data_IF_458477209144
#
_entry.id   IF_458477209144
#
_cell.length_a   1.000
_cell.length_b   1.000
_cell.length_c   1.000
_cell.angle_alpha   90.00
_cell.angle_beta   90.00
_cell.angle_gamma   90.00
#
_symmetry.space_group_name_H-M   'P 1'
#
loop_
_entity.id
_entity.type
_entity.pdbx_description
1 polymer ?
#
# COMPACT_ATOMS: atom_id res chain seq x y z
N UNK A 1 -18.25 -11.16 5.71
CA UNK A 1 -18.22 -10.20 5.24
C UNK A 1 -19.52 -9.68 5.52
N UNK A 2 -19.68 -8.34 5.74
CA UNK A 2 -20.78 -7.47 5.67
C UNK A 2 -21.09 -7.33 4.49
N UNK A 3 -22.39 -6.93 3.94
CA UNK A 3 -22.43 -6.60 2.61
C UNK A 3 -22.15 -5.11 2.28
N UNK A 4 -22.19 -4.35 3.83
CA UNK A 4 -21.34 -2.91 3.82
C UNK A 4 -20.20 -3.32 3.37
N UNK A 5 -19.42 -3.81 4.45
CA UNK A 5 -17.92 -3.50 4.38
C UNK A 5 -17.73 -4.15 3.25
N UNK A 6 -18.03 -5.00 1.93
CA UNK A 6 -17.97 -5.25 1.18
C UNK A 6 -17.98 -4.46 0.15
N UNK A 7 -19.35 -3.53 -0.50
CA UNK A 7 -19.52 -2.76 -1.41
C UNK A 7 -18.42 -1.09 -0.86
N UNK A 8 -17.59 -1.17 0.23
CA UNK A 8 -16.53 -0.29 0.60
C UNK A 8 -15.49 -0.73 -0.16
N UNK A 9 -15.25 -1.96 0.13
CA UNK A 9 -13.81 -2.37 -0.48
C UNK A 9 -13.94 -2.53 -1.92
N UNK A 10 -14.85 -2.61 -2.71
CA UNK A 10 -15.18 -2.55 -4.23
C UNK A 10 -14.60 -0.87 -4.52
N UNK A 11 -15.31 -0.04 -4.05
CA UNK A 11 -14.86 1.01 -4.45
C UNK A 11 -13.50 1.81 -3.76
N UNK A 12 -13.19 0.92 -3.62
CA UNK A 12 -11.66 1.52 -2.89
C UNK A 12 -10.54 1.03 -3.78
N UNK A 13 -10.85 -0.79 -4.52
CA UNK A 13 -10.24 -1.45 -5.10
C UNK A 13 -10.67 -0.25 -6.59
N UNK A 14 -11.83 0.35 -6.81
CA UNK A 14 -11.95 0.87 -8.21
C UNK A 14 -11.00 2.56 -8.07
N UNK A 15 -10.90 2.84 -7.58
CA UNK A 15 -10.06 4.09 -7.14
C UNK A 15 -8.78 3.86 -7.25
N UNK A 16 -7.76 2.31 -6.36
CA UNK A 16 -6.99 2.51 -6.86
C UNK A 16 -6.39 1.85 -8.17
N UNK A 17 -7.63 0.89 -8.78
CA UNK A 17 -7.42 0.59 -10.04
C UNK A 17 -7.13 1.98 -11.12
N UNK A 18 -7.78 2.83 -10.98
CA UNK A 18 -7.55 3.73 -11.77
C UNK A 18 -6.19 4.88 -11.39
N UNK A 19 -5.10 4.77 -10.39
CA UNK A 19 -4.13 5.12 -10.76
C UNK A 19 -2.92 3.64 -10.79
N UNK A 20 -3.20 2.55 -10.43
CA UNK A 20 -2.13 1.14 -10.32
C UNK A 20 -3.10 0.62 -11.82
N UNK A 21 -1.81 0.29 -12.40
CA UNK A 21 -1.77 -0.93 -13.81
C UNK A 21 -1.07 -2.00 -13.45
N UNK A 22 -1.08 -3.27 -14.03
CA UNK A 22 0.19 -4.03 -14.15
C UNK A 22 1.25 -3.43 -14.40
N UNK A 23 2.85 -3.55 -14.15
CA UNK A 23 4.09 -2.45 -14.38
C UNK A 23 4.25 -1.75 -14.13
N UNK A 24 3.09 -0.93 -13.29
CA UNK A 24 3.43 0.41 -12.79
C UNK A 24 4.59 0.30 -11.70
N UNK A 25 5.49 1.34 -11.54
CA UNK A 25 6.22 1.67 -9.95
C UNK A 25 4.98 2.11 -8.82
N UNK A 26 5.22 1.23 -7.74
CA UNK A 26 4.92 1.95 -6.33
C UNK A 26 6.13 2.45 -6.01
N UNK A 27 5.85 3.34 -5.27
CA UNK A 27 6.96 3.73 -4.26
C UNK A 27 6.55 3.76 -3.02
N UNK A 28 7.78 3.73 -2.27
CA UNK A 28 7.46 3.90 -0.98
C UNK A 28 8.14 4.29 -0.13
N UNK A 29 7.66 5.31 0.69
CA UNK A 29 8.45 6.31 1.60
C UNK A 29 8.82 5.71 3.45
N UNK A 30 9.85 5.39 3.88
CA UNK A 30 9.68 5.07 5.62
C UNK A 30 9.29 6.21 6.16
N UNK A 31 8.47 6.86 6.78
CA UNK A 31 8.18 7.69 7.66
C UNK A 31 8.45 7.49 9.28
N UNK A 32 8.64 6.27 9.80
CA UNK A 32 8.59 6.08 11.00
C UNK A 32 9.38 4.25 11.26
N UNK A 33 9.84 4.34 12.36
CA UNK A 33 10.06 2.60 12.49
C UNK A 33 10.33 2.35 14.16
N UNK A 34 9.63 1.87 14.76
CA UNK A 34 9.48 1.13 15.96
C UNK A 34 11.26 1.17 16.23
N UNK A 35 10.94 1.08 17.90
CA UNK A 35 12.71 0.65 18.48
C UNK A 35 13.19 -0.16 18.48
N UNK A 36 12.03 -1.95 18.25
CA UNK A 36 12.49 -2.65 17.98
C UNK A 36 13.01 -3.09 16.68
N UNK A 37 12.76 -2.46 15.73
CA UNK A 37 12.72 -2.73 14.32
C UNK A 37 11.73 -3.49 13.77
N UNK A 38 10.59 -3.66 14.34
CA UNK A 38 9.46 -4.85 13.96
C UNK A 38 8.49 -3.92 13.56
N UNK A 39 8.16 -3.01 13.58
CA UNK A 39 6.88 -2.27 13.18
C UNK A 39 7.75 -0.64 12.19
N UNK A 40 7.07 -0.33 11.14
CA UNK A 40 7.29 1.05 10.28
C UNK A 40 6.12 1.52 9.96
N UNK A 41 6.23 2.39 9.64
CA UNK A 41 5.14 3.25 8.96
C UNK A 41 5.57 3.61 7.49
N UNK A 42 4.90 3.21 6.50
CA UNK A 42 5.49 3.42 5.15
C UNK A 42 4.26 3.61 4.46
N UNK A 43 4.70 5.19 3.73
CA UNK A 43 3.54 5.85 2.56
C UNK A 43 3.76 5.04 1.37
N UNK A 44 2.48 4.99 0.95
CA UNK A 44 2.65 4.80 -0.50
C UNK A 44 2.45 5.56 -1.57
N UNK A 45 3.02 6.02 -2.61
CA UNK A 45 3.16 6.80 -3.60
C UNK A 45 3.16 6.03 -4.80
N UNK A 46 1.58 6.66 -5.99
CA UNK A 46 1.78 6.38 -7.65
C UNK A 46 1.88 7.71 -8.13
N UNK A 47 3.09 7.26 -9.60
CA UNK A 47 3.42 8.35 -10.38
C UNK A 47 1.98 8.37 -11.32
N UNK A 48 1.43 9.53 -11.46
CA UNK A 48 0.06 9.59 -12.92
C UNK A 48 0.23 10.83 -13.49
N UNK A 49 0.51 10.45 -14.59
CA UNK A 49 0.59 11.61 -15.69
C UNK A 49 1.93 12.88 -14.54
N UNK A 50 3.09 12.39 -14.87
CA UNK A 50 3.97 12.59 -13.97
C UNK A 50 3.52 13.74 -12.76
N UNK A 51 2.78 13.39 -12.09
CA UNK A 51 2.53 13.74 -10.92
C UNK A 51 2.54 12.68 -9.19
N UNK A 52 2.90 12.68 -8.61
CA UNK A 52 2.77 11.97 -7.22
C UNK A 52 1.45 12.21 -6.62
N UNK A 53 0.99 10.86 -6.58
CA UNK A 53 -0.37 10.76 -6.25
C UNK A 53 -0.13 9.83 -4.55
N UNK A 54 -0.90 10.32 -3.25
CA UNK A 54 -0.37 9.56 -2.70
C UNK A 54 -2.34 8.56 -2.07
N UNK A 55 -1.84 7.53 -2.26
CA UNK A 55 -2.52 6.24 -2.22
C UNK A 55 -2.72 5.65 -0.68
N UNK A 56 -1.90 6.17 0.39
CA UNK A 56 -1.53 5.51 1.32
C UNK A 56 -2.81 5.03 1.89
N UNK A 57 -3.88 5.73 2.62
CA UNK A 57 -4.99 6.09 2.85
C UNK A 57 -5.90 4.94 2.45
N UNK A 58 -6.12 4.60 1.16
CA UNK A 58 -6.53 3.62 0.14
C UNK A 58 -6.12 2.23 0.27
N UNK A 59 -4.92 2.26 0.67
CA UNK A 59 -4.13 1.27 0.74
C UNK A 59 -4.13 0.71 1.95
N UNK A 60 -3.91 1.36 3.15
CA UNK A 60 -4.49 0.82 4.15
C UNK A 60 -5.83 -0.06 4.41
N UNK A 61 -6.87 1.13 3.97
CA UNK A 61 -7.99 0.29 4.34
C UNK A 61 -8.37 -0.47 3.36
N UNK A 62 -7.77 -0.80 2.25
CA UNK A 62 -8.45 -1.84 0.96
C UNK A 62 -7.16 -3.29 1.63
N UNK A 63 -6.22 -3.17 2.08
CA UNK A 63 -5.42 -4.18 2.59
C UNK A 63 -5.83 -4.76 4.16
N UNK A 64 -6.60 -3.78 4.79
CA UNK A 64 -7.27 -3.92 6.16
C UNK A 64 -5.78 -3.80 7.40
N UNK A 65 -4.74 -2.86 6.74
CA UNK A 65 -3.96 -2.51 7.53
C UNK A 65 -3.96 -1.46 8.15
N UNK A 66 -3.28 -1.12 9.41
CA UNK A 66 -3.50 -0.07 10.49
C UNK A 66 -3.07 1.54 9.87
N UNK A 67 -4.28 2.13 9.21
CA UNK A 67 -3.46 3.47 8.65
C UNK A 67 -3.47 4.09 9.83
N UNK A 68 -1.59 5.32 9.66
CA UNK A 68 -1.08 6.01 10.90
C UNK A 68 -1.28 7.42 10.85
N UNK A 69 -1.98 8.06 10.89
CA UNK A 69 -2.53 9.35 10.48
C UNK A 69 -1.53 10.36 11.09
N UNK A 70 -0.86 10.00 12.15
CA UNK A 70 0.16 11.04 12.54
C UNK A 70 1.52 11.10 11.31
N UNK A 71 1.41 10.20 11.14
CA UNK A 71 2.91 10.10 10.32
C UNK A 71 2.30 9.86 8.51
N UNK A 72 0.86 9.80 8.43
CA UNK A 72 0.60 9.22 6.91
C UNK A 72 1.29 7.74 6.27
N UNK A 73 1.37 7.08 7.29
CA UNK A 73 1.74 5.37 6.76
C UNK A 73 0.77 4.51 6.80
N UNK A 74 0.96 3.43 6.17
CA UNK A 74 0.40 2.33 6.65
C UNK A 74 1.71 1.66 7.53
N UNK A 75 1.04 1.11 8.82
CA UNK A 75 1.39 0.40 9.37
C UNK A 75 1.54 -1.12 9.01
N UNK A 76 2.53 -1.78 9.20
CA UNK A 76 3.61 -2.91 8.89
C UNK A 76 4.57 -3.26 9.63
N UNK A 77 3.81 -4.31 9.97
CA UNK A 77 4.69 -5.36 11.10
C UNK A 77 5.61 -6.34 10.51
N UNK A 78 6.52 -6.79 10.62
CA UNK A 78 7.88 -8.03 10.41
C UNK A 78 9.23 -7.54 10.36
N UNK A 79 9.89 -8.58 10.31
CA UNK A 79 11.14 -8.42 10.23
C UNK A 79 11.95 -9.28 9.33
N UNK A 80 13.13 -9.19 8.91
CA UNK A 80 14.09 -10.42 8.39
C UNK A 80 13.72 -10.06 6.55
N UNK A 81 12.85 -9.16 6.37
CA UNK A 81 12.87 -9.13 4.79
C UNK A 81 12.55 -7.50 4.71
N UNK A 82 12.43 -6.48 2.93
CA UNK A 82 12.08 -5.50 2.90
C UNK A 82 10.39 -5.61 2.72
N UNK A 83 10.02 -4.69 4.26
CA UNK A 83 9.14 -4.04 4.22
C UNK A 83 8.00 -3.68 3.57
N UNK A 84 8.38 -2.52 2.54
CA UNK A 84 8.10 -1.57 1.49
C UNK A 84 7.55 -2.78 0.21
N UNK A 85 8.61 -4.03 -0.15
CA UNK A 85 8.65 -4.49 -1.00
C UNK A 85 7.53 -5.76 -0.48
N UNK A 86 7.14 -6.42 0.60
CA UNK A 86 5.94 -6.66 1.42
C UNK A 86 5.01 -6.28 1.23
N UNK A 87 4.79 -4.96 1.64
CA UNK A 87 3.32 -4.22 1.06
C UNK A 87 3.12 -4.25 -0.12
N UNK A 88 4.36 -3.73 -0.80
CA UNK A 88 3.55 -3.51 -2.75
C UNK A 88 2.75 -5.17 -3.21
N UNK A 89 3.88 -6.25 -2.67
CA UNK A 89 3.58 -7.21 -3.39
C UNK A 89 2.05 -7.62 -2.46
N UNK A 90 1.92 -7.48 -1.76
CA UNK A 90 0.61 -8.10 -1.12
C UNK A 90 -0.35 -7.06 -2.04
N UNK A 91 -0.12 -5.80 -1.72
CA UNK A 91 -1.19 -5.25 -2.80
C UNK A 91 -1.26 -5.37 -4.26
N UNK A 92 -0.32 -5.96 -5.05
CA UNK A 92 -0.44 -6.66 -5.88
C UNK A 92 -1.20 -7.81 -6.47
N UNK A 93 -0.68 -8.89 -5.38
CA UNK A 93 -1.79 -9.98 -4.91
C UNK A 93 -3.13 -9.49 -5.09
N UNK A 94 -3.73 -9.11 -3.97
CA UNK A 94 -4.56 -8.19 -3.78
C UNK A 94 -5.70 -7.78 -5.02
N UNK A 95 -5.19 -6.83 -5.72
CA UNK A 95 -5.52 -5.56 -7.01
C UNK A 95 -5.20 -7.24 -8.50
N UNK A 96 -4.40 -7.91 -8.32
CA UNK A 96 -4.38 -8.64 -9.67
C UNK A 96 -3.74 -10.23 -9.45
N UNK A 97 -4.20 -10.76 -8.64
CA UNK A 97 -3.83 -12.06 -8.23
C UNK A 97 -2.12 -12.68 -8.60
N UNK A 98 -1.43 -11.57 -8.67
CA UNK A 98 -0.46 -11.35 -9.20
C UNK A 98 0.70 -10.38 -8.56
N UNK A 99 1.36 -11.10 -7.35
CA UNK A 99 2.31 -10.70 -6.33
C UNK A 99 3.68 -9.54 -7.25
N UNK A 100 3.62 -9.55 -8.22
CA UNK A 100 4.77 -9.54 -8.98
C UNK A 100 4.08 -8.16 -10.11
N UNK A 101 2.79 -7.86 -10.52
CA UNK A 101 2.12 -6.73 -11.36
C UNK A 101 2.51 -5.77 -11.03
N UNK A 102 2.68 -5.37 -9.79
CA UNK A 102 3.23 -3.98 -9.53
C UNK A 102 4.84 -4.07 -8.89
N UNK A 103 5.59 -3.18 -9.41
CA UNK A 103 6.82 -3.48 -9.47
C UNK A 103 7.12 -2.24 -8.00
N UNK A 104 8.35 -2.58 -6.98
CA UNK A 104 8.44 -1.99 -5.59
C UNK A 104 9.61 -0.87 -5.69
N UNK A 105 9.46 0.65 -5.34
CA UNK A 105 11.07 1.29 -5.07
C UNK A 105 10.61 1.72 -4.06
N UNK A 106 12.01 2.20 -3.25
CA UNK A 106 12.18 3.11 -2.14
C UNK A 106 12.44 4.67 -2.85
N UNK A 107 11.71 5.62 -2.17
CA UNK A 107 12.28 7.12 -2.45
C UNK A 107 12.94 7.23 -1.19
#
# INVERSE_FOLDING_TARGET
MSAKSKLSNDIIEGCLLKYLKPNDTVYTILKSVSQSGMYRHIQVIAIKDNQPVDLTRWVAQYSEWPYKEKTNGVGVSGCGMDMGFHLVYTLSYDLFDDGYALKHSWL
#
